data_IF_723916394493
#
_entry.id   IF_723916394493
#
_cell.length_a   1.000
_cell.length_b   1.000
_cell.length_c   1.000
_cell.angle_alpha   90.00
_cell.angle_beta   90.00
_cell.angle_gamma   90.00
#
_symmetry.space_group_name_H-M   'P 1'
#
loop_
_entity.id
_entity.type
_entity.pdbx_description
1 polymer ?
#
# COMPACT_ATOMS: atom_id res chain seq x y z
N UNK A 1 1.32 15.69 9.21
CA UNK A 1 0.84 14.51 8.44
C UNK A 1 -0.13 15.49 7.59
N UNK A 2 -0.14 15.47 6.19
CA UNK A 2 -1.78 15.42 5.46
C UNK A 2 -2.92 14.55 5.46
N UNK A 3 -4.03 14.79 5.80
CA UNK A 3 -4.99 14.31 5.83
C UNK A 3 -4.94 13.14 4.95
N UNK A 4 -5.37 11.93 4.98
CA UNK A 4 -5.50 11.01 3.50
C UNK A 4 -6.61 11.74 3.05
N UNK A 5 -7.19 11.23 2.29
CA UNK A 5 -7.92 11.51 1.09
C UNK A 5 -7.82 10.73 -0.24
N UNK A 6 -8.62 9.47 0.13
CA UNK A 6 -9.15 8.67 -0.99
C UNK A 6 -8.96 9.27 -2.68
N UNK A 7 -8.34 8.23 -3.65
CA UNK A 7 -8.36 8.91 -5.06
C UNK A 7 -6.95 9.79 -5.09
N UNK A 8 -6.98 10.65 -3.69
CA UNK A 8 -5.74 11.41 -4.34
C UNK A 8 -4.69 10.97 -3.78
N UNK A 9 -4.55 10.74 -2.23
CA UNK A 9 -2.88 10.65 -1.89
C UNK A 9 -2.90 9.48 -0.99
N UNK A 10 -3.92 8.55 -1.03
CA UNK A 10 -3.62 7.39 -1.10
C UNK A 10 -2.42 6.48 -1.75
N UNK A 11 -2.02 5.15 -1.29
CA UNK A 11 -1.14 4.34 -1.35
C UNK A 11 -1.59 3.71 -2.95
N UNK A 12 -2.89 3.26 -2.89
CA UNK A 12 -3.59 2.28 -4.23
C UNK A 12 -3.58 3.33 -5.30
N UNK A 13 -3.69 4.77 -4.93
CA UNK A 13 -3.84 5.76 -6.39
C UNK A 13 -2.63 6.46 -6.69
N UNK A 14 -1.73 6.74 -5.86
CA UNK A 14 -0.15 6.81 -6.36
C UNK A 14 0.12 5.90 -6.51
N UNK A 15 0.25 4.91 -6.63
CA UNK A 15 1.35 4.12 -6.53
C UNK A 15 0.82 2.62 -6.54
N UNK A 16 0.17 2.33 -8.14
CA UNK A 16 -1.05 1.30 -8.76
C UNK A 16 0.12 -0.09 -8.24
N UNK A 17 1.17 0.15 -8.47
CA UNK A 17 2.37 -1.49 -8.87
C UNK A 17 2.99 -1.71 -7.24
N UNK A 18 2.91 -0.62 -6.56
CA UNK A 18 3.31 -0.74 -5.10
C UNK A 18 1.97 -1.44 -4.40
N UNK A 19 1.00 -1.18 -4.62
CA UNK A 19 -0.45 -1.45 -4.39
C UNK A 19 -0.82 -2.98 -4.62
N UNK A 20 -0.30 -3.43 -5.58
CA UNK A 20 -0.43 -4.30 -6.50
C UNK A 20 0.49 -5.86 -5.33
N UNK A 21 1.90 -5.09 -5.07
CA UNK A 21 2.31 -5.83 -3.82
C UNK A 21 2.12 -5.96 -2.58
N UNK A 22 0.75 -5.67 -2.14
CA UNK A 22 0.14 -5.76 -1.32
C UNK A 22 -0.43 -7.21 -0.56
N UNK A 23 -0.18 -7.07 0.46
CA UNK A 23 -0.48 -8.50 1.35
C UNK A 23 -2.19 -8.47 2.03
N UNK A 24 -3.22 -8.74 1.67
CA UNK A 24 -4.23 -8.78 2.12
C UNK A 24 -4.59 -9.54 2.84
N UNK A 25 -3.97 -11.05 2.94
CA UNK A 25 -4.52 -11.93 4.19
C UNK A 25 -3.32 -11.56 4.79
N UNK A 26 -2.21 -11.14 5.04
CA UNK A 26 -1.75 -10.44 6.17
C UNK A 26 -1.73 -8.93 6.84
N UNK A 27 -2.38 -8.19 6.15
CA UNK A 27 -3.09 -6.55 6.74
C UNK A 27 -4.59 -6.76 6.84
N UNK A 28 -5.44 -7.40 6.18
CA UNK A 28 -6.69 -7.78 7.32
C UNK A 28 -7.18 -6.61 6.39
N UNK A 29 -8.26 -5.72 7.61
CA UNK A 29 -9.02 -5.05 6.97
C UNK A 29 -8.07 -3.60 6.40
N UNK A 30 -7.09 -3.59 6.25
CA UNK A 30 -6.34 -2.31 6.43
C UNK A 30 -5.71 -2.67 4.67
N UNK A 31 -6.67 -1.45 3.74
CA UNK A 31 -6.00 -1.85 2.19
C UNK A 31 -5.57 -0.24 1.86
N UNK A 32 -4.91 -0.67 0.93
CA UNK A 32 -3.73 0.36 0.60
C UNK A 32 -4.19 1.81 0.05
N UNK A 33 -5.69 1.68 0.02
CA UNK A 33 -6.57 3.13 0.25
C UNK A 33 -6.73 3.74 1.33
N UNK A 34 -6.51 2.67 2.20
CA UNK A 34 -6.70 3.36 3.78
C UNK A 34 -5.52 3.70 3.90
N UNK A 35 -4.34 4.38 3.00
CA UNK A 35 -3.16 4.15 3.58
C UNK A 35 -2.42 5.46 2.69
N UNK A 36 -1.89 6.40 3.13
CA UNK A 36 -1.14 7.61 2.28
C UNK A 36 -0.20 6.89 2.12
N UNK A 37 0.61 7.59 0.61
CA UNK A 37 1.77 7.34 0.24
C UNK A 37 3.28 7.36 1.22
N UNK A 38 2.75 7.79 2.13
CA UNK A 38 3.99 9.01 3.27
C UNK A 38 3.71 8.20 4.98
N UNK A 39 2.87 7.13 4.24
CA UNK A 39 2.61 6.91 5.84
C UNK A 39 3.48 5.93 6.68
N UNK A 40 3.90 6.22 8.25
CA UNK A 40 4.86 5.48 8.68
C UNK A 40 4.18 4.09 9.30
N UNK A 41 2.93 3.58 8.94
CA UNK A 41 2.67 2.91 8.97
C UNK A 41 3.05 1.23 8.46
N UNK A 42 3.51 0.18 9.47
CA UNK A 42 4.18 -0.91 8.90
C UNK A 42 3.06 -1.96 8.48
N UNK A 43 3.38 -2.82 7.65
CA UNK A 43 2.36 -3.06 6.49
C UNK A 43 3.20 -4.51 5.94
N UNK A 44 2.25 -5.39 5.40
CA UNK A 44 2.87 -6.71 4.86
C UNK A 44 2.96 -6.33 3.25
N UNK A 45 4.38 -6.39 2.80
CA UNK A 45 3.83 -6.80 1.08
C UNK A 45 3.50 -8.28 0.85
N UNK A 46 3.22 -8.93 -0.34
CA UNK A 46 3.80 -9.90 -0.74
C UNK A 46 4.89 -9.33 -2.26
N UNK A 47 5.93 -10.36 -1.86
CA UNK A 47 7.17 -10.39 -2.44
C UNK A 47 6.27 -10.41 -4.24
N UNK A 48 7.12 -10.32 -5.23
CA UNK A 48 6.78 -10.62 -6.72
C UNK A 48 7.58 -11.77 -7.17
N UNK A 49 7.38 -12.84 -6.66
CA UNK A 49 8.42 -13.73 -6.80
C UNK A 49 8.99 -13.43 -8.46
N UNK A 50 10.15 -14.16 -8.37
CA UNK A 50 11.38 -13.54 -9.60
C UNK A 50 11.68 -11.93 -9.49
N UNK A 51 11.34 -11.38 -8.82
CA UNK A 51 12.60 -9.84 -8.73
C UNK A 51 14.41 -10.39 -7.79
N UNK A 52 14.65 -11.06 -8.91
CA UNK A 52 16.63 -11.29 -8.43
C UNK A 52 16.95 -10.03 -7.70
N UNK A 53 16.76 -9.14 -6.96
CA UNK A 53 18.30 -8.12 -6.95
C UNK A 53 19.52 -8.22 -7.51
#
# INVERSE_FOLDING_TARGET
MSRLVKGVNDLQSKYPSIAGEWSYDRNGDITPDLVSYGSKKRVWWVCPQGMVQ
#
